data_IF_039265983048
#
_entry.id   IF_039265983048
#
_cell.length_a   1.000
_cell.length_b   1.000
_cell.length_c   1.000
_cell.angle_alpha   90.00
_cell.angle_beta   90.00
_cell.angle_gamma   90.00
#
_symmetry.space_group_name_H-M   'P 1'
#
loop_
_entity.id
_entity.type
_entity.pdbx_description
1 polymer ?
#
# COMPACT_ATOMS: atom_id res chain seq x y z
N UNK A 1 -6.00 16.53 -10.46
CA UNK A 1 -6.70 16.16 -9.74
C UNK A 1 -7.03 15.72 -8.82
N UNK A 2 -7.30 15.16 -7.28
CA UNK A 2 -7.17 14.81 -6.41
C UNK A 2 -8.73 13.83 -6.58
N UNK A 3 -9.02 12.49 -5.83
CA UNK A 3 -10.02 12.03 -5.87
C UNK A 3 -9.89 11.07 -5.19
N UNK A 4 -10.77 11.72 -3.57
CA UNK A 4 -11.21 11.08 -2.96
C UNK A 4 -12.87 10.23 -2.26
N UNK A 5 -13.04 10.02 -3.38
CA UNK A 5 -14.49 9.05 -2.98
C UNK A 5 -14.00 7.40 -2.67
N UNK A 6 -15.72 6.88 -2.39
CA UNK A 6 -16.11 5.67 -2.37
C UNK A 6 -14.93 4.82 -3.60
N UNK A 7 -14.71 3.81 -3.22
CA UNK A 7 -14.36 2.49 -3.87
C UNK A 7 -14.84 2.39 -5.54
N UNK A 8 -16.06 1.98 -5.63
CA UNK A 8 -16.74 2.32 -6.86
C UNK A 8 -16.75 3.54 -7.43
N UNK A 9 -15.99 4.32 -7.10
CA UNK A 9 -16.82 5.85 -7.94
C UNK A 9 -15.10 5.98 -8.73
N UNK A 10 -13.62 5.79 -8.30
CA UNK A 10 -12.54 5.74 -8.65
C UNK A 10 -12.93 5.70 -9.93
N UNK A 11 -12.83 4.68 -10.92
CA UNK A 11 -12.69 4.38 -12.23
C UNK A 11 -13.78 5.59 -13.01
N UNK A 12 -14.95 5.21 -12.98
CA UNK A 12 -15.80 6.92 -13.61
C UNK A 12 -15.36 7.98 -13.45
N UNK A 13 -14.41 8.15 -12.26
CA UNK A 13 -14.10 10.24 -11.90
C UNK A 13 -12.72 10.11 -12.47
N UNK A 14 -11.99 9.06 -12.44
CA UNK A 14 -10.74 8.99 -12.56
C UNK A 14 -10.63 9.04 -14.12
N UNK A 15 -11.57 8.52 -15.10
CA UNK A 15 -12.08 8.41 -16.35
C UNK A 15 -12.09 9.77 -17.48
N UNK A 16 -13.11 10.48 -16.41
CA UNK A 16 -13.63 11.63 -16.86
C UNK A 16 -12.96 12.74 -16.88
N UNK A 17 -11.41 13.00 -15.78
CA UNK A 17 -10.79 13.96 -15.84
C UNK A 17 -9.11 13.27 -16.56
N UNK A 18 -8.96 11.94 -16.82
CA UNK A 18 -7.86 11.61 -17.95
C UNK A 18 -8.16 12.35 -19.24
N UNK A 19 -10.05 11.60 -19.06
CA UNK A 19 -10.20 12.38 -20.88
C UNK A 19 -10.21 13.75 -21.25
N UNK A 20 -10.32 14.54 -19.72
CA UNK A 20 -10.29 15.93 -20.16
C UNK A 20 -8.81 16.52 -19.60
N UNK A 21 -7.60 15.52 -20.12
CA UNK A 21 -6.33 16.07 -19.67
C UNK A 21 -5.82 16.22 -18.53
N UNK A 22 -6.07 16.07 -17.39
CA UNK A 22 -5.88 16.21 -15.88
C UNK A 22 -4.90 15.07 -15.55
N UNK A 23 -3.77 15.25 -15.30
CA UNK A 23 -3.59 14.51 -13.80
C UNK A 23 -4.14 14.10 -12.78
N UNK A 24 -4.68 12.50 -12.38
CA UNK A 24 -5.33 12.37 -11.24
C UNK A 24 -4.12 12.03 -10.53
N UNK A 25 -4.50 11.92 -9.20
CA UNK A 25 -4.10 11.42 -7.84
C UNK A 25 -5.47 11.02 -7.42
N UNK A 26 -5.78 9.27 -7.02
CA UNK A 26 -6.94 8.84 -7.14
C UNK A 26 -6.46 8.10 -5.45
N UNK A 27 -7.43 8.10 -4.91
CA UNK A 27 -7.21 7.19 -3.23
C UNK A 27 -7.14 5.59 -3.71
N UNK A 28 -6.38 5.23 -2.67
CA UNK A 28 -6.03 3.83 -2.45
C UNK A 28 -7.90 2.90 -2.68
N UNK A 29 -8.03 1.89 -2.84
CA UNK A 29 -7.84 1.19 -3.65
C UNK A 29 -7.90 1.45 -5.13
N UNK A 30 -6.59 2.14 -6.30
CA UNK A 30 -7.29 2.85 -7.59
C UNK A 30 -8.53 2.33 -7.99
N UNK A 31 -8.31 1.18 -8.31
CA UNK A 31 -9.58 0.43 -8.36
C UNK A 31 -10.35 -1.18 -8.07
N UNK A 32 -11.43 -0.80 -7.89
CA UNK A 32 -12.04 -2.35 -7.62
C UNK A 32 -11.45 -3.53 -7.67
N UNK A 33 -11.02 -3.54 -8.80
CA UNK A 33 -10.39 -4.98 -9.66
C UNK A 33 -9.26 -4.61 -11.43
N UNK A 34 -8.70 -5.94 -10.65
CA UNK A 34 -7.18 -5.75 -11.82
C UNK A 34 -8.09 -4.97 -12.75
N UNK A 35 -9.31 -5.62 -13.88
CA UNK A 35 -9.61 -5.15 -15.20
C UNK A 35 -9.94 -3.39 -15.28
N UNK A 36 -10.38 -3.19 -14.34
CA UNK A 36 -11.30 -1.59 -13.96
C UNK A 36 -9.71 -0.89 -13.61
N UNK A 37 -8.32 -1.72 -13.09
CA UNK A 37 -6.98 -1.25 -12.91
C UNK A 37 -6.26 -0.98 -14.43
N UNK A 38 -6.23 -2.01 -15.12
CA UNK A 38 -5.90 -1.80 -16.32
C UNK A 38 -6.44 -1.13 -17.78
N UNK A 39 -7.89 -0.89 -17.11
CA UNK A 39 -8.90 0.16 -18.39
C UNK A 39 -8.38 1.35 -17.83
N UNK A 40 -7.97 1.94 -16.82
CA UNK A 40 -7.83 2.98 -16.53
C UNK A 40 -5.94 3.42 -16.52
N UNK A 41 -5.25 2.45 -16.16
CA UNK A 41 -3.86 2.63 -17.04
C UNK A 41 -3.93 2.55 -18.28
N UNK A 42 -4.36 1.82 -18.89
CA UNK A 42 -4.27 1.77 -20.47
C UNK A 42 -4.56 3.36 -21.22
N UNK A 43 -5.84 3.81 -20.79
CA UNK A 43 -6.49 5.23 -20.92
C UNK A 43 -5.38 5.90 -20.63
N UNK A 44 -4.93 5.87 -19.42
CA UNK A 44 -3.90 7.53 -18.58
C UNK A 44 -2.52 7.46 -19.68
N UNK A 45 -2.15 6.13 -20.21
CA UNK A 45 -1.00 5.94 -20.98
C UNK A 45 -1.40 6.19 -22.65
N UNK A 46 -2.50 6.07 -23.15
CA UNK A 46 -2.76 6.86 -24.21
C UNK A 46 -3.03 8.19 -24.61
N UNK A 47 -3.71 8.51 -23.69
CA UNK A 47 -4.11 10.07 -23.08
C UNK A 47 -2.86 10.70 -22.98
N UNK A 48 -1.17 10.00 -23.03
CA UNK A 48 -0.30 10.62 -21.54
C UNK A 48 -0.73 11.36 -20.86
N UNK A 49 -1.56 11.06 -20.16
CA UNK A 49 -1.69 11.71 -18.83
C UNK A 49 -1.26 10.76 -17.63
N UNK A 50 -0.52 11.84 -16.33
CA UNK A 50 -0.33 11.34 -14.99
C UNK A 50 -1.54 10.93 -14.44
N UNK A 51 -1.23 9.54 -13.96
CA UNK A 51 -2.25 8.79 -13.10
C UNK A 51 -0.77 8.12 -11.82
N UNK A 52 -1.49 8.70 -10.90
CA UNK A 52 -1.28 7.99 -9.25
C UNK A 52 -2.18 7.33 -8.64
N UNK A 53 -1.71 6.10 -7.70
CA UNK A 53 -2.32 5.85 -7.42
C UNK A 53 -1.65 6.31 -5.62
N UNK A 54 -2.58 7.16 -4.97
CA UNK A 54 -2.20 7.75 -3.50
C UNK A 54 -1.87 6.24 -2.23
N UNK A 55 -1.07 5.39 -2.76
CA UNK A 55 -0.64 4.75 -2.03
C UNK A 55 0.46 5.70 -0.74
N UNK A 56 0.12 6.57 -0.05
CA UNK A 56 0.76 7.31 0.94
C UNK A 56 1.95 7.08 1.72
N UNK A 57 1.89 5.58 2.34
CA UNK A 57 3.13 4.86 2.59
C UNK A 57 4.05 4.84 1.70
N UNK A 58 4.15 4.67 0.15
CA UNK A 58 5.30 4.14 -0.14
C UNK A 58 5.93 6.00 -0.34
N UNK A 59 5.18 6.84 0.08
CA UNK A 59 6.45 8.32 -0.11
C UNK A 59 7.14 8.12 1.68
N UNK A 60 6.68 7.60 2.58
CA UNK A 60 6.85 7.95 3.74
C UNK A 60 8.91 7.43 3.43
N UNK A 61 9.88 8.39 4.80
CA UNK A 61 10.79 8.23 4.81
C UNK A 61 11.44 7.10 4.84
N UNK A 62 10.95 6.26 6.34
CA UNK A 62 11.04 5.39 6.69
C UNK A 62 10.93 4.47 5.54
N UNK A 63 10.01 4.06 4.57
CA UNK A 63 10.11 2.90 3.81
C UNK A 63 11.25 3.07 2.61
N UNK A 64 11.79 4.49 2.68
CA UNK A 64 12.78 4.52 1.52
C UNK A 64 14.32 4.15 2.30
N UNK A 65 14.03 4.30 3.14
CA UNK A 65 15.36 3.76 4.26
C UNK A 65 15.67 2.40 4.03
N UNK A 66 14.14 1.75 4.65
CA UNK A 66 13.79 -0.14 4.22
C UNK A 66 14.56 -0.38 2.90
N UNK A 67 14.56 0.52 1.63
CA UNK A 67 14.79 0.26 0.24
C UNK A 67 16.75 0.29 0.15
N UNK A 68 16.50 1.63 0.76
CA UNK A 68 17.99 1.98 0.60
C UNK A 68 19.10 0.99 1.68
N UNK A 69 18.37 0.23 2.71
CA UNK A 69 19.29 -0.59 3.83
C UNK A 69 19.33 -2.06 2.77
N UNK A 70 18.60 -2.49 1.89
CA UNK A 70 18.29 -3.48 1.81
C UNK A 70 19.07 -3.26 0.14
N UNK A 71 19.09 -2.54 -0.47
CA UNK A 71 19.81 -2.16 -1.83
C UNK A 71 21.87 -2.08 -1.51
N UNK A 72 21.96 -1.70 -0.24
CA UNK A 72 23.37 -1.73 0.47
C UNK A 72 23.79 -2.95 1.16
N UNK A 73 22.91 -4.08 0.84
CA UNK A 73 23.04 -5.25 1.57
C UNK A 73 23.17 -5.57 3.17
N UNK A 74 22.08 -4.92 4.08
CA UNK A 74 22.32 -4.63 5.28
C UNK A 74 21.58 -6.31 5.87
N UNK A 75 20.48 -6.31 5.18
CA UNK A 75 20.05 -7.77 5.31
C UNK A 75 20.66 -9.34 4.48
N UNK A 76 21.20 -8.80 3.63
CA UNK A 76 21.57 -10.16 2.63
C UNK A 76 20.85 -10.16 1.64
N UNK A 77 20.58 -11.35 1.30
CA UNK A 77 19.40 -11.75 0.14
C UNK A 77 17.91 -11.79 1.23
N UNK A 78 16.85 -11.24 0.65
CA UNK A 78 15.64 -11.04 1.21
C UNK A 78 15.30 -12.31 1.17
N UNK A 79 14.73 -13.12 2.13
CA UNK A 79 13.28 -14.60 2.19
C UNK A 79 12.27 -14.23 2.01
N UNK A 80 12.21 -13.45 3.98
CA UNK A 80 10.82 -13.46 3.74
C UNK A 80 10.34 -11.88 4.54
N UNK A 81 9.16 -11.94 4.20
CA UNK A 81 7.96 -10.60 5.02
C UNK A 81 7.28 -10.98 5.41
N UNK A 82 6.99 -10.53 6.42
CA UNK A 82 5.79 -10.45 7.29
C UNK A 82 5.34 -8.66 7.63
N UNK A 83 3.97 -8.66 7.27
CA UNK A 83 3.35 -7.43 7.33
C UNK A 83 1.66 -7.60 7.96
N UNK A 84 1.34 -7.18 8.56
CA UNK A 84 -0.12 -7.63 9.53
C UNK A 84 -0.34 -5.99 9.68
N UNK A 85 -1.50 -5.57 9.34
CA UNK A 85 -2.58 -4.84 9.03
C UNK A 85 -4.24 -5.02 10.34
N UNK A 86 -4.78 -4.17 11.16
CA UNK A 86 -5.60 -4.39 11.26
C UNK A 86 -6.09 -3.57 12.89
N UNK A 87 -7.10 -3.17 12.26
CA UNK A 87 -7.68 -2.65 13.62
C UNK A 87 -9.70 -2.44 13.61
N UNK A 88 -9.96 -2.27 14.61
CA UNK A 88 -11.46 -1.69 14.56
C UNK A 88 -11.83 -0.79 13.89
N UNK A 89 -13.08 -1.21 12.79
CA UNK A 89 -13.38 -0.21 11.87
C UNK A 89 -14.99 -0.52 11.76
N UNK A 90 -15.60 0.67 12.28
CA UNK A 90 -17.17 -0.13 12.34
C UNK A 90 -17.86 1.28 10.89
N UNK A 91 -16.94 1.89 10.03
CA UNK A 91 -17.54 2.20 8.92
C UNK A 91 -18.32 1.90 8.33
N UNK A 92 -19.91 2.33 7.22
CA UNK A 92 -20.89 1.30 6.71
C UNK A 92 -19.64 1.14 5.19
N UNK A 93 -18.87 1.66 4.78
CA UNK A 93 -18.20 2.02 4.01
C UNK A 93 -16.86 0.63 3.35
N UNK A 94 -17.02 0.05 4.89
CA UNK A 94 -16.39 -1.30 4.95
C UNK A 94 -16.61 -2.59 5.03
N UNK A 95 -18.00 -2.15 5.75
CA UNK A 95 -18.96 -3.36 5.92
C UNK A 95 -20.41 -3.86 4.61
N UNK A 96 -20.42 -2.70 3.56
CA UNK A 96 -21.29 -2.91 2.30
C UNK A 96 -20.92 -2.99 1.25
N UNK A 97 -21.16 -4.06 0.46
CA UNK A 97 -20.16 -4.47 -0.39
C UNK A 97 -20.42 -3.40 -1.68
N UNK A 98 -21.89 -2.68 -1.96
CA UNK A 98 -22.17 -1.53 -2.65
C UNK A 98 -21.30 -0.26 -2.62
N UNK A 99 -20.87 -0.34 -1.19
CA UNK A 99 -19.64 1.27 -1.39
C UNK A 99 -18.07 0.37 -1.48
N UNK A 100 -17.89 -0.59 -2.08
CA UNK A 100 -16.71 -1.39 -2.52
C UNK A 100 -16.22 -1.59 -1.26
N UNK A 101 -16.53 -2.48 0.23
CA UNK A 101 -16.17 -2.42 1.22
C UNK A 101 -15.08 -3.77 0.97
N UNK A 102 -15.08 -4.23 2.23
CA UNK A 102 -13.68 -5.72 2.75
C UNK A 102 -12.61 -4.77 3.06
N UNK A 103 -11.67 -5.48 3.97
CA UNK A 103 -10.65 -5.38 4.58
C UNK A 103 -9.86 -5.38 3.71
N UNK A 104 -9.28 -6.48 2.98
CA UNK A 104 -8.31 -6.49 1.82
C UNK A 104 -8.03 -5.55 0.85
N UNK A 105 -9.35 -4.84 0.49
CA UNK A 105 -9.13 -3.25 -0.15
C UNK A 105 -9.29 -1.92 0.78
N UNK A 106 -9.11 -2.31 1.78
CA UNK A 106 -9.43 -0.65 3.17
C UNK A 106 -8.10 -0.97 3.47
N UNK A 107 -7.52 -2.17 4.43
CA UNK A 107 -6.04 -2.46 5.08
C UNK A 107 -5.47 -3.45 3.97
N UNK A 108 -5.59 -4.21 3.61
CA UNK A 108 -4.71 -5.49 3.37
C UNK A 108 -3.77 -5.02 1.99
N UNK A 109 -4.27 -3.85 1.22
CA UNK A 109 -3.78 -3.21 0.04
C UNK A 109 -2.32 -2.80 0.49
N UNK A 110 -2.01 -2.14 2.37
CA UNK A 110 -0.90 -1.75 2.72
C UNK A 110 0.18 -2.92 2.69
N UNK A 111 -0.38 -4.07 3.17
CA UNK A 111 0.55 -5.41 3.53
C UNK A 111 0.70 -5.77 2.04
N UNK A 112 0.00 -5.83 0.91
CA UNK A 112 0.01 -6.35 -0.24
C UNK A 112 1.38 -5.40 -0.78
N UNK A 113 1.44 -4.45 -0.92
CA UNK A 113 2.01 -2.69 -1.21
C UNK A 113 3.08 -2.82 -0.83
N UNK A 114 3.44 -3.29 0.34
CA UNK A 114 4.73 -3.37 1.38
C UNK A 114 5.18 -4.72 0.58
N UNK A 115 4.86 -5.92 0.47
CA UNK A 115 5.66 -6.97 -0.08
C UNK A 115 5.64 -6.80 -1.91
N UNK A 116 5.20 -6.37 -2.89
CA UNK A 116 5.50 -5.94 -3.71
C UNK A 116 6.32 -4.72 -3.45
N UNK A 117 6.75 -4.19 -3.15
CA UNK A 117 8.19 -2.80 -3.18
C UNK A 117 9.32 -3.43 -2.56
N UNK A 118 9.20 -4.63 -1.95
CA UNK A 118 10.43 -5.57 -1.25
C UNK A 118 10.66 -6.41 -2.49
N UNK A 119 9.66 -7.28 -3.05
CA UNK A 119 10.08 -8.49 -4.08
C UNK A 119 9.64 -7.64 -5.52
N UNK A 120 9.68 -6.82 -5.83
CA UNK A 120 9.65 -5.63 -7.07
C UNK A 120 8.66 -6.44 -7.92
N UNK A 121 8.79 -6.20 -9.35
CA UNK A 121 7.47 -6.26 -10.05
C UNK A 121 7.66 -8.11 -10.57
N UNK A 122 7.92 -8.74 -9.81
CA UNK A 122 7.91 -10.43 -9.80
C UNK A 122 6.16 -10.87 -9.29
N UNK A 123 5.38 -11.77 -10.06
CA UNK A 123 3.93 -12.09 -9.71
C UNK A 123 4.32 -13.27 -8.82
N UNK A 124 3.77 -13.52 -7.42
CA UNK A 124 3.80 -14.22 -6.76
C UNK A 124 2.30 -15.44 -7.08
N UNK A 125 2.59 -16.46 -7.03
CA UNK A 125 1.77 -17.42 -6.15
C UNK A 125 1.44 -16.78 -4.83
N UNK A 126 -0.33 -16.78 -5.15
CA UNK A 126 -1.35 -16.68 -3.59
C UNK A 126 -1.89 -17.60 -3.51
N UNK A 127 -1.90 -18.09 -2.03
CA UNK A 127 -2.43 -18.64 -1.11
C UNK A 127 -2.84 -17.66 -0.22
N UNK A 128 -4.84 -17.67 -0.15
CA UNK A 128 -5.40 -17.12 0.75
C UNK A 128 -6.51 -17.54 1.84
N UNK A 129 -6.49 -17.38 2.64
CA UNK A 129 -7.93 -17.68 3.33
C UNK A 129 -8.71 -16.43 4.08
N UNK A 130 -9.69 -16.21 4.41
CA UNK A 130 -10.19 -15.41 5.39
C UNK A 130 -11.99 -15.49 5.99
N UNK A 131 -12.83 -14.24 6.30
CA UNK A 131 -13.87 -14.42 6.75
C UNK A 131 -14.31 -13.35 6.19
N UNK A 132 -15.92 -13.85 5.66
CA UNK A 132 -16.75 -12.76 5.44
C UNK A 132 -17.61 -12.11 6.60
N UNK A 133 -17.92 -11.10 6.66
CA UNK A 133 -18.96 -10.72 7.30
C UNK A 133 -20.59 -10.73 7.27
N UNK A 134 -21.71 -10.26 7.74
CA UNK A 134 -22.86 -10.27 6.90
C UNK A 134 -22.93 -9.83 6.15
N UNK A 135 -22.51 -8.66 5.61
CA UNK A 135 -22.72 -7.95 4.60
C UNK A 135 -22.00 -8.61 3.16
N UNK A 136 -21.16 -9.37 3.60
CA UNK A 136 -20.82 -10.41 2.34
C UNK A 136 -19.51 -9.80 2.00
N UNK A 137 -18.96 -8.79 2.97
CA UNK A 137 -17.49 -7.82 2.80
C UNK A 137 -16.40 -9.23 3.69
N UNK A 138 -15.12 -9.17 3.46
CA UNK A 138 -14.14 -9.68 4.05
C UNK A 138 -14.37 -8.91 4.87
N UNK A 139 -14.10 -9.66 6.23
CA UNK A 139 -13.41 -8.75 7.24
C UNK A 139 -11.86 -9.24 8.19
N UNK A 140 -11.29 -10.64 7.38
CA UNK A 140 -10.39 -11.05 7.46
C UNK A 140 -9.70 -11.73 6.44
N UNK A 141 -8.18 -11.42 6.49
CA UNK A 141 -7.82 -12.70 5.36
C UNK A 141 -6.12 -12.61 6.06
N UNK A 142 -5.70 -13.61 5.53
CA UNK A 142 -4.27 -13.88 5.93
C UNK A 142 -4.32 -14.86 4.45
N UNK A 143 -2.83 -14.07 3.78
CA UNK A 143 -2.27 -14.27 2.33
C UNK A 143 -0.53 -14.93 2.56
N UNK A 144 -0.23 -15.94 1.68
CA UNK A 144 0.70 -16.20 1.44
C UNK A 144 1.23 -15.87 -0.09
N UNK A 145 2.07 -14.72 -0.43
CA UNK A 145 2.89 -15.02 -1.15
C UNK A 145 4.32 -15.51 -1.90
N UNK A 146 4.02 -16.12 -2.69
CA UNK A 146 5.35 -17.33 -3.02
C UNK A 146 6.18 -16.55 -4.50
N UNK A 147 6.75 -15.90 -4.30
CA UNK A 147 7.63 -15.71 -5.50
C UNK A 147 8.54 -16.43 -6.18
N UNK A 148 8.56 -16.00 -7.66
CA UNK A 148 9.68 -17.09 -8.28
C UNK A 148 11.25 -16.68 -7.99
N UNK A 149 11.55 -16.07 -7.04
CA UNK A 149 12.90 -15.70 -7.21
C UNK A 149 13.69 -16.66 -5.41
N UNK A 150 12.18 -17.15 -4.50
CA UNK A 150 12.53 -17.52 -3.82
C UNK A 150 12.11 -17.07 -2.47
N UNK A 151 11.67 -15.72 -2.74
CA UNK A 151 11.02 -15.14 -1.43
C UNK A 151 9.82 -15.48 -1.17
N UNK A 152 9.17 -15.28 -0.04
CA UNK A 152 7.58 -15.58 0.51
C UNK A 152 7.31 -14.19 1.54
N UNK A 153 5.91 -13.81 1.34
CA UNK A 153 5.27 -12.93 2.17
C UNK A 153 4.29 -13.68 2.80
N UNK A 154 4.08 -13.26 4.01
CA UNK A 154 3.06 -13.87 5.05
C UNK A 154 2.50 -12.55 5.49
N UNK A 155 0.72 -12.43 5.16
CA UNK A 155 0.06 -10.98 5.29
C UNK A 155 -1.36 -11.63 5.64
N UNK A 156 -1.50 -10.47 6.95
CA UNK A 156 -3.18 -10.64 7.61
C UNK A 156 -3.68 -9.04 7.59
N UNK A 157 -4.69 -9.19 7.55
CA UNK A 157 -5.48 -8.05 8.00
C UNK A 157 -6.83 -8.30 8.32
N UNK A 158 -7.13 -7.41 9.28
CA UNK A 158 -8.28 -7.58 9.98
C UNK A 158 -8.76 -6.47 10.02
N UNK A 159 -10.79 -5.75 9.90
CA UNK A 159 -11.50 -5.37 10.61
C UNK A 159 -12.00 -5.11 11.42
N UNK A 160 -12.10 -6.19 12.69
CA UNK A 160 -12.60 -6.17 13.59
C UNK A 160 -11.70 -6.13 14.68
N UNK A 161 -10.76 -6.92 14.56
CA UNK A 161 -9.87 -6.78 16.10
C UNK A 161 -8.16 -6.24 15.25
N UNK A 162 -7.48 -5.53 16.58
CA UNK A 162 -6.03 -4.89 16.30
C UNK A 162 -4.98 -5.61 15.99
N UNK A 163 -4.68 -5.72 15.05
CA UNK A 163 -3.28 -6.36 14.81
C UNK A 163 -1.71 -5.89 15.39
N UNK A 164 -0.70 -6.82 15.32
CA UNK A 164 0.58 -6.04 15.57
C UNK A 164 0.79 -4.51 14.70
N UNK A 165 0.33 -4.24 13.38
CA UNK A 165 0.52 -3.12 12.78
C UNK A 165 1.94 -3.05 12.38
N UNK A 166 2.56 -4.38 11.99
CA UNK A 166 4.07 -4.11 11.59
C UNK A 166 4.21 -4.96 10.40
N UNK A 167 5.69 -4.33 10.02
CA UNK A 167 6.21 -5.09 8.81
C UNK A 167 7.55 -5.39 9.16
N UNK A 168 8.26 -6.53 9.03
CA UNK A 168 9.49 -6.88 9.12
C UNK A 168 9.68 -7.50 7.58
N UNK A 169 11.05 -7.41 6.81
CA UNK A 169 11.38 -7.77 5.97
C UNK A 169 12.53 -8.36 6.61
N UNK A 170 12.80 -9.95 6.25
CA UNK A 170 13.86 -11.14 6.92
C UNK A 170 14.87 -11.24 5.37
N UNK A 171 16.08 -11.38 5.78
CA UNK A 171 17.19 -11.39 5.09
C UNK A 171 18.12 -12.42 5.77
N UNK A 172 19.22 -13.07 4.91
CA UNK A 172 19.88 -13.79 5.32
C UNK A 172 21.04 -12.91 6.34
N UNK A 173 20.81 -11.77 6.50
CA UNK A 173 21.84 -11.54 7.54
C UNK A 173 21.48 -10.41 8.68
N UNK A 174 20.31 -10.60 8.69
CA UNK A 174 19.37 -10.11 9.52
C UNK A 174 17.73 -9.30 9.21
N UNK A 175 17.03 -8.45 10.21
CA UNK A 175 16.14 -8.10 10.05
C UNK A 175 15.74 -6.86 10.24
N UNK A 176 14.98 -6.15 8.91
CA UNK A 176 14.59 -4.60 9.29
C UNK A 176 13.15 -4.36 10.09
N UNK A 177 12.40 -3.82 10.70
CA UNK A 177 11.18 -4.05 11.24
C UNK A 177 10.99 -1.86 11.42
N UNK A 178 9.86 -2.15 10.43
CA UNK A 178 8.19 -0.83 10.96
C UNK A 178 7.58 -1.32 11.46
N UNK A 179 7.71 -0.40 12.79
CA UNK A 179 6.47 -0.90 13.69
C UNK A 179 5.51 0.33 12.50
N UNK A 180 3.76 0.30 13.41
CA UNK A 180 3.01 0.97 12.61
C UNK A 180 3.12 1.41 11.35
N UNK A 181 3.73 0.53 10.92
CA UNK A 181 4.35 0.66 9.04
C UNK A 181 3.66 1.38 7.95
N UNK A 182 2.51 1.08 8.17
CA UNK A 182 2.01 2.07 7.15
C UNK A 182 1.67 3.90 7.57
N UNK A 183 2.48 4.12 8.51
CA UNK A 183 2.57 5.37 8.86
C UNK A 183 3.92 5.47 9.70
N UNK A 184 4.76 4.43 9.31
CA UNK A 184 6.26 4.78 10.07
C UNK A 184 6.73 5.73 10.10
N UNK A 185 7.68 6.55 11.46
CA UNK A 185 8.01 7.37 11.78
C UNK A 185 9.05 6.57 11.96
N UNK A 186 9.85 5.56 12.11
CA UNK A 186 10.96 4.18 12.61
C UNK A 186 11.12 3.39 11.82
N UNK A 187 12.39 2.97 11.52
CA UNK A 187 13.00 2.19 11.28
C UNK A 187 14.24 1.28 12.08
N UNK A 188 13.87 0.05 12.34
CA UNK A 188 14.89 -0.77 13.60
C UNK A 188 15.46 -1.84 12.94
N UNK A 189 17.12 -1.55 12.30
CA UNK A 189 17.41 -1.83 11.64
C UNK A 189 18.24 -3.18 12.26
N UNK A 190 18.97 -3.94 11.42
CA UNK A 190 19.30 -5.33 11.80
C UNK A 190 19.88 -5.61 12.56
N UNK A 191 21.36 -4.88 13.36
CA UNK A 191 22.16 -4.52 14.69
C UNK A 191 21.19 -3.85 15.88
N UNK A 192 19.71 -3.68 15.24
CA UNK A 192 18.78 -3.50 17.05
C UNK A 192 18.97 -1.83 16.81
N UNK A 193 19.42 -0.83 16.25
CA UNK A 193 19.16 0.70 16.20
C UNK A 193 18.25 0.85 15.59
N UNK A 194 17.90 2.26 15.99
CA UNK A 194 16.50 2.36 15.96
C UNK A 194 16.60 3.88 14.66
N UNK A 195 16.36 4.11 13.66
CA UNK A 195 16.43 5.21 12.67
C UNK A 195 14.96 5.91 12.58
N UNK A 196 14.85 7.23 12.94
CA UNK A 196 13.61 8.18 13.15
C UNK A 196 13.41 9.16 12.51
N UNK A 197 12.07 9.43 11.62
CA UNK A 197 11.92 10.05 10.78
C UNK A 197 10.60 11.10 10.92
N UNK A 198 11.39 11.87 11.94
CA UNK A 198 9.89 12.94 12.39
C UNK A 198 9.56 13.52 11.81
N UNK A 199 8.11 13.90 11.89
CA UNK A 199 7.31 14.47 11.04
C UNK A 199 7.69 15.83 11.26
N UNK A 200 7.42 16.99 9.73
CA UNK A 200 7.23 18.23 9.03
C UNK A 200 6.79 18.75 10.38
N UNK A 201 7.24 20.29 10.85
CA UNK A 201 7.29 20.89 11.88
C UNK A 201 5.27 21.34 11.32
N UNK A 202 4.71 21.73 12.01
CA UNK A 202 3.32 21.45 12.55
C UNK A 202 2.29 20.43 11.92
N UNK A 203 3.11 19.54 11.35
CA UNK A 203 2.13 18.25 10.57
C UNK A 203 1.81 16.92 12.28
N UNK A 204 0.64 16.72 12.11
CA UNK A 204 -0.12 15.87 13.36
C UNK A 204 -0.27 14.44 12.68
N UNK A 205 0.00 13.98 11.80
CA UNK A 205 0.15 13.41 10.54
C UNK A 205 0.75 13.04 9.52
N UNK A 206 1.55 11.97 8.85
CA UNK A 206 1.84 11.84 7.83
C UNK A 206 1.22 11.86 6.52
N UNK A 207 -0.27 11.23 7.21
CA UNK A 207 -1.01 11.54 5.99
C UNK A 207 -1.57 12.40 5.32
N UNK A 208 -1.43 13.43 5.81
CA UNK A 208 -1.93 15.21 5.53
C UNK A 208 -0.86 15.65 4.29
N UNK A 209 0.79 15.15 4.24
CA UNK A 209 1.57 16.08 3.28
C UNK A 209 2.18 14.98 2.12
N UNK A 210 2.35 13.53 2.54
CA UNK A 210 3.37 13.03 1.94
C UNK A 210 2.69 12.62 0.48
N UNK A 211 1.66 12.43 0.08
CA UNK A 211 1.05 12.29 -1.48
C UNK A 211 0.98 13.28 -2.41
N UNK A 212 0.28 14.59 -1.91
CA UNK A 212 0.17 15.65 -2.37
C UNK A 212 1.22 16.27 -2.65
N UNK A 213 2.47 16.45 -1.85
CA UNK A 213 3.84 16.77 -1.97
C UNK A 213 4.33 15.97 -2.93
N UNK A 214 4.64 14.60 -3.20
CA UNK A 214 4.92 13.79 -4.02
C UNK A 214 4.09 13.59 -5.49
N UNK A 215 2.76 13.74 -5.23
CA UNK A 215 2.07 14.11 -6.67
C UNK A 215 2.53 15.19 -7.22
N UNK A 216 2.80 16.36 -6.58
CA UNK A 216 3.18 17.73 -7.91
C UNK A 216 4.45 17.72 -7.88
N UNK A 217 5.61 16.77 -7.16
CA UNK A 217 6.97 16.39 -7.81
C UNK A 217 6.80 15.54 -9.04
N UNK A 218 5.93 14.67 -8.93
CA UNK A 218 5.86 13.76 -10.21
C UNK A 218 5.48 14.30 -11.41
N UNK A 219 4.16 15.50 -11.11
CA UNK A 219 3.44 15.71 -12.43
C UNK A 219 4.73 17.04 -13.25
N UNK A 220 5.60 17.29 -12.05
CA UNK A 220 6.27 18.44 -12.48
C UNK A 220 7.41 18.07 -13.40
N UNK A 221 7.47 16.24 -13.54
CA UNK A 221 8.60 15.75 -14.66
C UNK A 221 8.11 15.39 -15.48
N UNK A 222 6.48 15.24 -15.26
CA UNK A 222 5.88 14.74 -16.41
C UNK A 222 5.68 15.66 -17.92
N UNK A 223 5.94 15.43 -18.93
CA UNK A 223 6.14 16.64 -20.24
C UNK A 223 4.64 16.87 -20.29
#
# INVERSE_FOLDING_TARGET
MYIGAINPSHLKLAKMYIEAGKAVLCEKPLCMNVRETEELVSLARERKVFLMEAIWSRCLPAYKAVMAAIAAGEVGDVKQVFAFFGFPITADRLHKKELGGGTVLDLGIYTIQFAQLIFGGEMPVVTAAGHLGPGGCDMSASMTLTYPSGGSASLATHSEVQLPNEATVVGTKGTLKLTNFWTSLDLIHADGSVEKFPLPAGSKHPFNFVNSANFAHEVGKYP
#
